data_IF_188574301910
#
_entry.id   IF_188574301910
#
_cell.length_a   1.000
_cell.length_b   1.000
_cell.length_c   1.000
_cell.angle_alpha   90.00
_cell.angle_beta   90.00
_cell.angle_gamma   90.00
#
_symmetry.space_group_name_H-M   'P 1'
#
loop_
_entity.id
_entity.type
_entity.pdbx_description
1 polymer ?
#
# COMPACT_ATOMS: atom_id res chain seq x y z
N UNK A 1 14.68 33.57 29.28
CA UNK A 1 12.98 33.82 28.74
C UNK A 1 12.96 33.35 26.93
N UNK A 2 12.69 32.31 26.91
CA UNK A 2 12.25 31.75 25.95
C UNK A 2 11.48 32.82 24.71
N UNK A 3 12.56 32.75 23.79
CA UNK A 3 10.70 33.40 22.90
C UNK A 3 10.67 32.31 21.59
N UNK A 4 8.98 32.58 21.42
CA UNK A 4 8.69 31.71 20.54
C UNK A 4 8.70 31.76 19.28
N UNK A 5 8.83 30.62 18.29
CA UNK A 5 9.05 31.17 16.67
C UNK A 5 8.02 32.15 15.78
N UNK A 6 6.48 31.48 16.83
CA UNK A 6 5.76 32.57 15.71
C UNK A 6 6.00 34.40 16.33
N UNK A 7 6.37 34.57 17.74
CA UNK A 7 6.73 36.06 17.74
C UNK A 7 7.83 36.92 17.05
N UNK A 8 9.05 35.95 16.68
CA UNK A 8 10.04 36.15 16.00
C UNK A 8 9.88 37.52 15.20
N UNK A 9 9.46 37.21 14.24
CA UNK A 9 9.03 38.30 13.02
C UNK A 9 7.82 39.90 13.58
N UNK A 10 7.61 39.55 14.72
CA UNK A 10 7.31 40.79 14.97
C UNK A 10 7.64 41.70 15.58
N UNK A 11 8.62 40.57 16.53
CA UNK A 11 9.69 40.95 17.58
C UNK A 11 10.84 41.92 16.42
N UNK A 12 11.68 41.71 15.26
CA UNK A 12 12.12 41.98 14.12
C UNK A 12 11.45 43.12 13.67
N UNK A 13 9.99 43.14 13.16
CA UNK A 13 9.73 44.52 12.64
C UNK A 13 9.78 45.70 14.08
N UNK A 14 10.06 45.36 14.73
CA UNK A 14 9.98 46.16 16.22
C UNK A 14 11.17 46.74 16.17
N UNK A 15 12.29 46.26 15.95
CA UNK A 15 13.98 46.54 16.44
C UNK A 15 14.07 48.09 15.68
N UNK A 16 14.73 48.82 16.08
CA UNK A 16 14.97 50.04 15.72
C UNK A 16 15.90 49.95 14.20
N UNK A 17 15.87 50.41 13.35
CA UNK A 17 16.57 50.43 11.80
C UNK A 17 17.85 50.71 12.15
N UNK A 18 18.41 51.70 12.95
CA UNK A 18 19.68 52.13 13.29
C UNK A 18 19.74 52.01 15.11
N UNK A 19 20.29 51.26 15.92
CA UNK A 19 20.30 50.91 16.95
C UNK A 19 21.64 51.75 17.73
N UNK A 20 20.85 52.06 18.60
CA UNK A 20 21.91 53.50 19.72
C UNK A 20 23.23 52.42 20.20
N UNK A 21 24.42 53.52 20.26
CA UNK A 21 25.78 52.80 20.62
C UNK A 21 25.62 51.99 21.97
N UNK A 22 24.34 52.40 22.88
CA UNK A 22 23.99 52.24 24.36
C UNK A 22 22.99 50.91 24.53
N UNK A 23 22.46 50.86 23.14
CA UNK A 23 21.47 49.50 22.76
C UNK A 23 22.28 48.49 22.57
N UNK A 24 23.40 48.90 21.49
CA UNK A 24 24.27 47.39 20.89
C UNK A 24 25.25 46.82 22.42
N UNK A 25 25.44 47.93 23.41
CA UNK A 25 26.58 47.78 24.52
C UNK A 25 25.38 47.09 25.71
N UNK A 26 24.07 46.82 25.69
CA UNK A 26 23.13 46.33 26.34
C UNK A 26 23.39 46.94 27.65
N UNK A 27 23.40 48.05 27.86
CA UNK A 27 22.37 49.29 29.05
C UNK A 27 21.38 50.37 28.59
N UNK A 28 20.59 50.11 27.02
CA UNK A 28 19.16 50.45 26.95
C UNK A 28 18.71 49.25 26.24
N UNK A 29 17.24 49.21 26.28
CA UNK A 29 16.07 48.22 25.96
C UNK A 29 16.22 48.78 24.29
N UNK A 30 16.50 48.27 23.46
CA UNK A 30 16.49 48.32 21.86
C UNK A 30 14.63 48.46 21.63
N UNK A 31 14.02 48.35 22.31
CA UNK A 31 12.33 48.41 21.98
C UNK A 31 11.55 49.57 22.57
N UNK A 32 12.10 50.20 23.63
CA UNK A 32 11.58 51.40 23.97
C UNK A 32 12.95 52.44 24.94
N UNK A 33 13.88 52.49 24.69
CA UNK A 33 15.09 53.08 24.90
C UNK A 33 15.12 53.41 26.48
N UNK A 34 14.74 52.78 27.56
CA UNK A 34 14.38 52.56 28.85
C UNK A 34 15.80 51.68 29.37
N UNK A 35 16.85 52.32 29.79
CA UNK A 35 18.02 51.57 30.79
C UNK A 35 17.41 50.33 31.37
N UNK A 36 18.02 49.21 31.59
CA UNK A 36 17.98 48.34 31.95
C UNK A 36 18.14 48.27 33.29
N UNK A 37 18.67 48.84 33.98
CA UNK A 37 18.86 48.88 35.47
C UNK A 37 18.91 47.84 36.02
N UNK A 38 18.24 47.29 37.56
CA UNK A 38 18.66 45.50 37.67
C UNK A 38 17.63 45.14 36.27
N UNK A 39 17.41 45.18 35.49
CA UNK A 39 16.70 44.44 34.76
C UNK A 39 17.59 43.28 34.04
N UNK A 40 16.95 41.97 34.25
CA UNK A 40 18.28 41.55 33.33
C UNK A 40 17.17 41.59 31.77
N UNK A 41 18.59 41.59 31.06
CA UNK A 41 18.37 41.73 29.94
C UNK A 41 18.11 40.57 28.74
N UNK A 42 17.31 40.31 27.87
CA UNK A 42 17.33 39.27 27.15
C UNK A 42 17.88 39.34 25.56
N UNK A 43 18.53 38.92 25.25
CA UNK A 43 18.81 38.50 23.53
C UNK A 43 18.04 38.15 22.73
N UNK A 44 17.80 39.02 21.42
CA UNK A 44 16.71 38.82 20.89
C UNK A 44 16.73 38.68 19.15
N UNK A 45 18.34 38.17 18.98
CA UNK A 45 18.92 37.38 17.70
C UNK A 45 19.47 36.20 18.05
N UNK A 46 19.56 35.16 16.67
CA UNK A 46 19.61 33.88 16.77
C UNK A 46 20.46 33.44 17.64
N UNK A 47 21.83 34.37 18.27
CA UNK A 47 22.73 33.92 18.90
C UNK A 47 22.69 35.19 20.49
N UNK A 48 22.94 34.66 21.89
CA UNK A 48 23.39 35.71 22.62
C UNK A 48 24.15 36.64 22.36
N UNK A 49 25.03 36.21 21.18
CA UNK A 49 26.46 37.40 20.73
C UNK A 49 25.53 38.81 20.55
N UNK A 50 24.36 38.31 19.30
CA UNK A 50 23.80 39.20 18.50
C UNK A 50 24.06 40.79 19.00
N UNK A 51 23.53 41.28 20.18
CA UNK A 51 24.26 42.73 20.35
C UNK A 51 22.84 43.43 20.61
N UNK A 52 21.61 43.06 20.09
CA UNK A 52 20.42 43.22 20.59
C UNK A 52 19.37 42.59 21.95
N UNK A 53 19.17 43.58 22.85
CA UNK A 53 18.46 43.26 24.04
C UNK A 53 17.21 44.19 24.31
N UNK A 54 16.23 43.28 24.51
CA UNK A 54 14.86 43.51 24.76
C UNK A 54 14.31 43.17 26.48
N UNK A 55 13.71 44.20 27.24
CA UNK A 55 13.25 44.24 28.81
C UNK A 55 12.05 43.24 28.32
N UNK A 56 11.79 42.77 29.28
CA UNK A 56 11.09 41.76 29.77
C UNK A 56 9.63 42.23 29.60
N UNK A 57 9.12 43.47 29.94
CA UNK A 57 8.20 44.02 29.40
C UNK A 57 7.45 44.43 28.11
N UNK A 58 8.19 44.70 27.51
CA UNK A 58 8.71 44.97 26.05
C UNK A 58 8.22 43.74 25.09
N UNK A 59 9.09 42.78 25.82
CA UNK A 59 8.89 41.37 25.06
C UNK A 59 7.39 40.70 25.25
N UNK A 60 7.08 40.52 26.55
CA UNK A 60 6.04 40.40 27.00
C UNK A 60 4.21 41.26 25.98
N UNK A 61 4.14 41.98 25.54
CA UNK A 61 3.72 43.22 25.09
C UNK A 61 3.98 42.41 23.40
N UNK A 62 4.98 42.33 23.13
CA UNK A 62 5.13 42.28 21.30
C UNK A 62 4.68 40.54 21.29
N UNK A 63 4.83 39.36 22.44
CA UNK A 63 4.94 38.47 22.31
C UNK A 63 3.20 38.10 22.34
N UNK A 64 2.61 39.17 23.19
CA UNK A 64 0.96 39.32 23.08
C UNK A 64 0.46 39.42 21.65
N UNK A 65 0.88 40.50 21.27
CA UNK A 65 0.46 40.96 20.04
C UNK A 65 0.68 39.98 18.75
N UNK A 66 1.75 39.46 18.72
CA UNK A 66 2.26 38.30 17.65
C UNK A 66 1.34 37.11 17.86
N UNK A 67 0.86 36.67 19.38
CA UNK A 67 -0.16 35.75 19.74
C UNK A 67 -1.76 36.43 18.97
N UNK A 68 -2.23 37.57 18.86
CA UNK A 68 -3.53 38.07 19.06
C UNK A 68 -3.38 38.06 17.39
N UNK A 69 -2.31 38.32 16.75
CA UNK A 69 -1.89 38.57 15.35
C UNK A 69 -2.31 36.88 14.61
N UNK A 70 -1.28 36.12 15.41
CA UNK A 70 -1.51 34.31 14.45
C UNK A 70 -2.95 33.99 15.12
N UNK A 71 -3.50 34.27 16.32
CA UNK A 71 -4.84 33.51 16.25
C UNK A 71 -5.96 34.25 15.47
N UNK A 72 -5.64 35.57 15.22
CA UNK A 72 -6.24 35.99 14.23
C UNK A 72 -6.62 35.31 12.79
N UNK A 73 -5.33 35.24 12.76
CA UNK A 73 -4.86 34.42 11.30
C UNK A 73 -5.45 33.23 11.19
N UNK A 74 -5.15 32.07 12.22
CA UNK A 74 -5.95 30.90 12.45
C UNK A 74 -7.63 31.26 12.50
N UNK A 75 -8.13 32.08 12.74
CA UNK A 75 -9.51 32.19 12.62
C UNK A 75 -9.81 32.38 11.23
N UNK A 76 -9.22 32.85 10.30
CA UNK A 76 -9.28 33.58 9.05
C UNK A 76 -9.02 32.36 8.07
N UNK A 77 -7.48 32.07 7.98
CA UNK A 77 -7.63 30.20 7.67
C UNK A 77 -9.20 29.09 7.63
N UNK A 78 -9.52 29.08 8.83
CA UNK A 78 -10.02 28.33 9.49
C UNK A 78 -11.50 28.55 8.43
N UNK A 79 -12.02 29.62 8.71
CA UNK A 79 -12.85 30.24 8.10
C UNK A 79 -13.05 30.23 6.06
N UNK A 80 -11.76 30.55 5.75
CA UNK A 80 -11.89 30.19 4.37
C UNK A 80 -11.68 28.61 4.28
N UNK A 81 -10.93 28.13 4.84
CA UNK A 81 -11.05 26.18 4.56
C UNK A 81 -12.67 25.81 4.64
N UNK A 82 -13.33 25.97 5.85
CA UNK A 82 -14.61 26.01 5.75
C UNK A 82 -15.57 26.31 4.44
N UNK A 83 -15.14 27.29 3.87
CA UNK A 83 -16.03 27.94 2.88
C UNK A 83 -15.50 27.17 1.39
N UNK A 84 -14.25 26.88 1.30
CA UNK A 84 -13.79 25.85 0.36
C UNK A 84 -14.36 24.30 0.30
N UNK A 85 -13.98 24.17 1.38
CA UNK A 85 -14.83 22.26 1.79
C UNK A 85 -16.49 22.41 1.71
N UNK A 86 -17.12 23.64 2.04
CA UNK A 86 -18.51 23.46 1.81
C UNK A 86 -18.85 24.04 -0.10
N UNK A 87 -17.79 24.49 -0.76
CA UNK A 87 -18.20 24.88 -2.29
C UNK A 87 -17.81 23.68 -2.88
N UNK A 88 -16.43 22.76 -2.34
CA UNK A 88 -16.12 21.65 -3.06
C UNK A 88 -17.15 20.47 -2.79
N UNK A 89 -17.96 20.78 -1.65
CA UNK A 89 -18.89 19.74 -1.10
C UNK A 89 -20.20 19.47 -2.25
N UNK A 90 -20.38 21.09 -2.82
CA UNK A 90 -21.73 20.91 -3.73
C UNK A 90 -21.20 20.23 -4.90
N UNK A 91 -20.12 20.63 -5.43
CA UNK A 91 -19.34 19.81 -6.74
C UNK A 91 -19.14 18.63 -7.05
N UNK A 92 -18.66 18.01 -5.82
CA UNK A 92 -18.46 16.77 -5.30
C UNK A 92 -19.75 15.77 -5.49
N UNK A 93 -21.08 16.16 -4.68
CA UNK A 93 -22.33 15.91 -4.95
C UNK A 93 -22.92 15.47 -5.93
N UNK A 94 -22.66 16.67 -7.05
CA UNK A 94 -23.09 16.88 -8.10
C UNK A 94 -22.50 15.88 -8.96
N UNK A 95 -21.15 15.59 -9.27
CA UNK A 95 -20.40 14.30 -9.44
C UNK A 95 -20.31 12.85 -9.25
N UNK A 96 -21.31 12.87 -7.96
CA UNK A 96 -21.39 11.58 -7.26
C UNK A 96 -22.80 11.01 -8.26
N UNK A 97 -23.56 12.13 -8.24
CA UNK A 97 -25.03 12.39 -9.03
C UNK A 97 -24.55 11.71 -11.03
N UNK A 98 -23.91 12.33 -11.40
CA UNK A 98 -23.33 12.21 -12.62
C UNK A 98 -22.59 10.58 -12.75
N UNK A 99 -22.10 10.34 -11.82
CA UNK A 99 -21.36 9.11 -12.22
C UNK A 99 -22.09 7.63 -12.18
N UNK A 100 -23.31 8.16 -11.21
CA UNK A 100 -24.37 6.80 -10.71
C UNK A 100 -24.95 6.92 -11.67
N UNK A 101 -25.59 8.36 -12.65
CA UNK A 101 -26.07 8.27 -13.57
C UNK A 101 -25.91 7.56 -14.85
N UNK A 102 -24.63 7.69 -15.26
CA UNK A 102 -24.00 7.15 -16.34
C UNK A 102 -23.82 5.14 -15.68
N UNK A 103 -23.43 5.04 -14.87
CA UNK A 103 -23.99 3.64 -14.11
C UNK A 103 -25.00 3.08 -14.19
N UNK A 104 -26.30 3.72 -14.41
CA UNK A 104 -27.36 3.00 -14.38
C UNK A 104 -27.93 3.34 -15.83
N UNK A 105 -27.27 4.17 -16.95
CA UNK A 105 -27.13 4.05 -18.00
C UNK A 105 -26.31 2.48 -18.60
N UNK A 106 -25.73 2.31 -18.28
CA UNK A 106 -24.82 1.13 -18.97
C UNK A 106 -25.37 -0.21 -18.06
N UNK A 107 -25.93 -0.47 -16.70
CA UNK A 107 -26.96 -1.03 -16.33
C UNK A 107 -28.71 -1.41 -17.12
N UNK A 108 -28.94 -0.07 -17.51
CA UNK A 108 -29.90 0.11 -18.76
C UNK A 108 -29.76 -0.70 -20.40
N UNK A 109 -28.38 0.05 -21.13
CA UNK A 109 -27.93 -0.80 -21.92
C UNK A 109 -27.85 -2.41 -21.94
N UNK A 110 -27.03 -2.80 -20.84
CA UNK A 110 -26.64 -4.14 -20.70
C UNK A 110 -28.15 -4.99 -20.34
N UNK A 111 -29.50 -4.16 -19.94
CA UNK A 111 -30.54 -5.14 -20.21
C UNK A 111 -31.22 -5.16 -21.25
N UNK A 112 -30.75 -4.34 -22.12
CA UNK A 112 -31.21 -3.80 -23.53
C UNK A 112 -30.98 -4.82 -25.00
N UNK A 113 -29.88 -5.55 -24.33
CA UNK A 113 -29.32 -6.30 -25.34
C UNK A 113 -30.28 -7.56 -25.40
N UNK A 114 -30.67 -7.55 -24.06
CA UNK A 114 -31.78 -9.04 -24.33
C UNK A 114 -33.12 -8.72 -24.65
N UNK A 115 -33.85 -7.51 -24.91
CA UNK A 115 -35.24 -7.49 -25.57
C UNK A 115 -34.96 -7.57 -27.15
N UNK A 116 -35.42 -8.59 -27.86
CA UNK A 116 -35.37 -8.94 -28.98
C UNK A 116 -35.93 -7.82 -30.35
N UNK A 117 -36.66 -6.76 -29.35
CA UNK A 117 -37.58 -5.75 -29.81
C UNK A 117 -36.50 -4.63 -30.52
N UNK A 118 -35.43 -4.63 -29.83
CA UNK A 118 -34.31 -3.52 -29.91
C UNK A 118 -33.67 -4.17 -31.08
N UNK A 119 -33.25 -2.96 -32.40
CA UNK A 119 -32.17 -3.10 -33.36
C UNK A 119 -30.99 -3.63 -33.15
N UNK A 120 -30.01 -4.26 -33.07
CA UNK A 120 -29.01 -4.27 -33.09
C UNK A 120 -27.94 -3.18 -33.07
N UNK A 121 -28.35 -2.76 -34.55
CA UNK A 121 -27.50 -1.14 -34.74
C UNK A 121 -28.03 -0.18 -33.85
N UNK A 122 -29.10 -0.24 -32.86
CA UNK A 122 -29.77 0.92 -32.35
C UNK A 122 -28.48 0.37 -30.85
N UNK A 123 -28.58 -0.70 -30.47
CA UNK A 123 -27.71 -1.44 -28.92
C UNK A 123 -27.03 -0.71 -29.26
N UNK A 124 -25.68 -1.03 -30.19
CA UNK A 124 -23.90 -0.44 -30.91
C UNK A 124 -24.47 1.35 -30.95
N UNK A 125 -25.53 2.14 -31.55
CA UNK A 125 -24.96 3.34 -30.88
C UNK A 125 -25.54 3.88 -29.58
N UNK A 126 -26.20 2.73 -28.67
CA UNK A 126 -26.30 3.06 -27.46
C UNK A 126 -25.11 3.18 -26.52
N UNK A 127 -24.28 1.81 -26.97
CA UNK A 127 -23.26 1.86 -26.47
C UNK A 127 -21.67 2.89 -26.83
N UNK A 128 -21.49 3.10 -28.07
CA UNK A 128 -21.04 4.25 -28.49
C UNK A 128 -21.24 5.72 -27.55
N UNK A 129 -22.71 5.81 -27.25
CA UNK A 129 -23.28 7.10 -26.34
C UNK A 129 -22.82 6.97 -24.95
N UNK A 130 -22.62 5.54 -24.38
CA UNK A 130 -22.10 5.73 -23.00
C UNK A 130 -21.01 5.68 -23.12
N UNK A 131 -19.66 5.07 -24.13
CA UNK A 131 -18.66 4.79 -23.86
C UNK A 131 -18.16 6.71 -24.00
N UNK A 132 -18.82 7.13 -24.33
CA UNK A 132 -18.46 9.12 -24.59
C UNK A 132 -19.13 9.43 -23.02
N UNK A 133 -20.51 8.96 -22.74
CA UNK A 133 -20.81 9.82 -21.51
C UNK A 133 -19.87 8.72 -20.23
N UNK A 134 -18.99 8.01 -19.90
CA UNK A 134 -18.20 7.43 -19.35
C UNK A 134 -16.77 8.44 -19.50
N UNK A 135 -16.45 8.82 -20.65
CA UNK A 135 -15.41 9.51 -20.50
C UNK A 135 -15.74 10.81 -20.02
N UNK A 136 -16.27 11.30 -20.56
CA UNK A 136 -17.10 12.75 -20.05
C UNK A 136 -16.89 13.03 -18.39
N UNK A 137 -17.74 11.66 -17.60
CA UNK A 137 -18.14 11.70 -16.21
C UNK A 137 -16.76 11.21 -15.32
N UNK A 138 -15.40 10.30 -16.08
CA UNK A 138 -14.30 9.82 -15.62
C UNK A 138 -13.45 10.83 -15.46
N UNK A 139 -13.21 11.78 -16.69
CA UNK A 139 -12.37 12.78 -17.02
C UNK A 139 -12.39 14.59 -16.02
N UNK A 140 -13.83 14.44 -15.90
CA UNK A 140 -14.07 15.95 -15.08
C UNK A 140 -14.32 15.66 -13.88
N UNK A 141 -13.25 15.24 -13.34
CA UNK A 141 -13.56 14.56 -11.44
C UNK A 141 -12.86 15.96 -10.91
N UNK A 142 -14.13 15.86 -9.85
CA UNK A 142 -13.44 17.42 -8.95
C UNK A 142 -12.46 17.00 -7.87
N UNK A 143 -11.00 18.18 -8.12
CA UNK A 143 -10.28 17.92 -7.67
C UNK A 143 -10.44 18.29 -5.88
N UNK A 144 -10.19 17.91 -4.93
CA UNK A 144 -10.43 18.49 -3.76
C UNK A 144 -9.16 19.87 -3.19
N UNK A 145 -9.68 20.73 -2.61
CA UNK A 145 -9.09 21.89 -2.29
C UNK A 145 -7.56 21.91 -1.06
N UNK A 146 -6.66 22.27 -1.04
CA UNK A 146 -5.81 21.55 -0.07
C UNK A 146 -6.17 21.46 1.43
N UNK A 147 -7.21 22.40 1.76
CA UNK A 147 -7.94 21.85 3.14
C UNK A 147 -9.18 21.13 2.97
N UNK A 148 -9.10 20.24 2.42
CA UNK A 148 -9.91 19.33 2.15
C UNK A 148 -8.73 17.74 2.70
N UNK A 149 -9.50 16.56 2.87
CA UNK A 149 -8.56 15.67 3.13
C UNK A 149 -8.00 14.91 1.45
N UNK A 150 -7.08 14.08 2.18
CA UNK A 150 -6.16 13.94 0.86
C UNK A 150 -6.66 12.90 -0.28
N UNK A 151 -7.92 12.38 0.31
CA UNK A 151 -8.43 11.51 -0.71
C UNK A 151 -10.07 11.27 -0.22
N UNK A 152 -10.59 10.99 -1.19
CA UNK A 152 -12.20 10.81 -0.93
C UNK A 152 -12.19 9.20 -1.47
N UNK A 153 -12.92 8.35 -0.71
CA UNK A 153 -13.41 6.88 -0.78
C UNK A 153 -14.66 6.60 -1.67
N UNK A 154 -15.26 7.35 -1.40
CA UNK A 154 -17.01 7.57 -2.08
C UNK A 154 -16.48 7.86 -3.35
N UNK A 155 -16.18 8.98 -3.67
CA UNK A 155 -15.83 8.92 -5.14
C UNK A 155 -15.00 8.08 -6.24
N UNK A 156 -13.88 7.41 -5.53
CA UNK A 156 -13.35 6.17 -5.73
C UNK A 156 -13.76 5.36 -6.18
N UNK A 157 -15.07 4.50 -4.96
CA UNK A 157 -15.81 3.93 -4.89
C UNK A 157 -16.87 3.84 -6.16
N UNK A 158 -17.38 5.29 -6.35
CA UNK A 158 -18.29 5.27 -7.08
C UNK A 158 -17.76 5.08 -8.73
N UNK A 159 -16.78 6.09 -9.11
CA UNK A 159 -15.63 5.27 -10.07
C UNK A 159 -15.55 4.25 -10.75
N UNK A 160 -15.46 3.17 -9.44
CA UNK A 160 -14.80 1.62 -9.80
C UNK A 160 -16.03 1.05 -10.05
N UNK A 161 -17.64 1.44 -9.71
CA UNK A 161 -18.39 0.22 -9.59
C UNK A 161 -18.89 0.73 -11.54
N UNK A 162 -18.52 2.30 -11.38
CA UNK A 162 -19.07 2.48 -12.69
C UNK A 162 -18.41 2.13 -14.30
N UNK A 163 -16.94 1.65 -13.60
CA UNK A 163 -15.78 0.82 -14.46
C UNK A 163 -15.95 -0.85 -14.64
N UNK A 164 -17.14 -1.51 -13.63
CA UNK A 164 -17.65 -2.77 -13.34
C UNK A 164 -18.72 -2.60 -14.44
N UNK A 165 -19.79 -1.73 -14.44
CA UNK A 165 -20.67 -1.76 -14.96
C UNK A 165 -20.67 -1.57 -16.67
N UNK A 166 -19.57 -0.86 -16.83
CA UNK A 166 -19.32 -0.77 -18.26
C UNK A 166 -18.61 -2.18 -18.83
N UNK A 167 -17.88 -2.48 -18.07
CA UNK A 167 -17.56 -4.13 -18.33
C UNK A 167 -19.10 -4.88 -18.72
N UNK A 168 -19.62 -5.04 -17.98
CA UNK A 168 -20.73 -5.63 -18.68
C UNK A 168 -21.42 -5.13 -19.56
N UNK A 169 -22.03 -3.86 -19.37
CA UNK A 169 -22.49 -3.46 -20.27
C UNK A 169 -21.81 -3.63 -21.88
N UNK A 170 -20.69 -4.02 -22.07
CA UNK A 170 -19.69 -3.84 -23.18
C UNK A 170 -19.73 -5.47 -23.92
N UNK A 171 -19.75 -6.26 -22.36
CA UNK A 171 -20.01 -8.08 -22.95
C UNK A 171 -21.06 -8.01 -23.63
N UNK A 172 -22.13 -7.35 -22.53
CA UNK A 172 -23.83 -8.09 -23.15
C UNK A 172 -23.97 -7.70 -24.79
N UNK A 173 -23.27 -6.37 -24.64
CA UNK A 173 -23.29 -5.88 -26.57
C UNK A 173 -22.54 -6.45 -27.17
N UNK A 174 -21.65 -7.25 -27.19
CA UNK A 174 -20.78 -7.48 -27.81
C UNK A 174 -21.98 -9.05 -28.12
N UNK A 175 -21.96 -9.54 -27.56
CA UNK A 175 -22.34 -11.11 -27.50
C UNK A 175 -23.97 -10.60 -28.13
N UNK A 176 -24.91 -9.47 -28.24
CA UNK A 176 -25.85 -9.58 -28.64
C UNK A 176 -25.07 -9.13 -30.31
N UNK A 177 -24.42 -8.16 -30.53
CA UNK A 177 -23.80 -7.87 -32.20
C UNK A 177 -23.35 -9.02 -32.73
N UNK A 178 -22.33 -10.30 -32.40
CA UNK A 178 -21.78 -11.50 -32.27
C UNK A 178 -22.99 -12.50 -33.10
N UNK A 179 -24.27 -12.29 -31.88
CA UNK A 179 -25.26 -13.31 -32.64
C UNK A 179 -25.86 -12.82 -33.65
N UNK A 180 -26.28 -11.38 -33.80
CA UNK A 180 -26.80 -10.90 -35.01
C UNK A 180 -25.90 -11.22 -36.10
N UNK A 181 -25.00 -10.79 -36.06
CA UNK A 181 -24.13 -11.12 -37.48
C UNK A 181 -24.07 -12.69 -37.63
N UNK A 182 -23.56 -13.33 -36.85
CA UNK A 182 -23.83 -15.35 -36.96
C UNK A 182 -24.86 -15.46 -37.81
N UNK A 183 -25.90 -14.96 -37.31
CA UNK A 183 -27.29 -15.27 -37.47
C UNK A 183 -27.93 -14.00 -39.00
N UNK A 184 -27.70 -13.35 -39.48
CA UNK A 184 -27.68 -12.95 -40.51
C UNK A 184 -27.21 -12.85 -41.71
N UNK A 185 -25.53 -13.39 -41.03
CA UNK A 185 -24.67 -13.90 -42.12
C UNK A 185 -24.84 -14.71 -43.25
N UNK A 186 -25.62 -16.27 -42.22
CA UNK A 186 -26.06 -17.17 -42.81
C UNK A 186 -26.65 -17.03 -43.80
N UNK A 187 -26.65 -18.12 -44.63
CA UNK A 187 -27.54 -17.86 -46.25
C UNK A 187 -28.39 -18.96 -46.07
N UNK A 188 -29.47 -18.36 -46.39
CA UNK A 188 -30.94 -18.91 -46.06
C UNK A 188 -31.27 -20.47 -46.63
N UNK A 189 -29.92 -21.44 -47.23
CA UNK A 189 -29.85 -22.80 -47.63
C UNK A 189 -28.39 -22.54 -46.89
N UNK A 190 -27.77 -23.02 -45.83
CA UNK A 190 -26.88 -23.42 -45.33
C UNK A 190 -26.29 -24.84 -46.13
N UNK A 191 -25.22 -24.67 -46.65
CA UNK A 191 -24.38 -26.14 -47.36
C UNK A 191 -23.75 -26.68 -46.50
N UNK A 192 -23.39 -25.98 -45.30
CA UNK A 192 -22.59 -26.31 -44.24
C UNK A 192 -23.17 -27.15 -43.23
N UNK A 193 -24.18 -26.88 -43.20
CA UNK A 193 -25.22 -28.19 -41.81
C UNK A 193 -25.39 -29.23 -42.36
N UNK A 194 -24.76 -29.78 -43.00
CA UNK A 194 -24.53 -31.30 -43.18
C UNK A 194 -23.14 -31.79 -42.18
N UNK A 195 -22.09 -30.85 -42.01
CA UNK A 195 -20.54 -30.79 -41.01
C UNK A 195 -20.84 -30.58 -39.79
N UNK A 196 -21.76 -29.96 -39.44
CA UNK A 196 -22.46 -29.65 -38.10
C UNK A 196 -23.46 -30.86 -37.57
N UNK A 197 -23.44 -31.82 -36.46
CA UNK A 197 -24.30 -32.66 -36.20
C UNK A 197 -25.32 -31.97 -35.46
N UNK A 198 -26.10 -31.15 -36.02
CA UNK A 198 -27.32 -30.51 -35.42
C UNK A 198 -28.08 -31.43 -35.28
N UNK A 199 -28.69 -31.33 -33.64
CA UNK A 199 -30.31 -31.89 -33.54
C UNK A 199 -31.43 -32.13 -34.35
N UNK A 200 -32.21 -33.20 -35.03
CA UNK A 200 -33.01 -33.17 -35.35
C UNK A 200 -34.39 -32.10 -34.99
N UNK A 201 -34.70 -31.12 -35.19
CA UNK A 201 -35.48 -29.70 -34.98
C UNK A 201 -34.79 -28.22 -34.65
N UNK A 202 -33.34 -28.29 -35.14
CA UNK A 202 -32.44 -26.97 -35.17
C UNK A 202 -33.11 -26.07 -36.06
N UNK A 203 -33.44 -25.04 -35.42
CA UNK A 203 -33.74 -23.55 -36.03
C UNK A 203 -32.85 -22.85 -36.90
N UNK A 204 -31.38 -23.57 -36.96
CA UNK A 204 -30.69 -22.69 -37.72
C UNK A 204 -30.12 -21.30 -37.15
N UNK A 205 -30.79 -21.22 -35.45
CA UNK A 205 -30.05 -19.73 -34.59
C UNK A 205 -29.13 -20.14 -34.51
N UNK A 206 -27.87 -19.88 -33.67
CA UNK A 206 -26.60 -19.91 -33.05
C UNK A 206 -26.05 -18.80 -32.27
N UNK A 207 -25.52 -19.08 -31.01
CA UNK A 207 -25.36 -18.42 -30.12
C UNK A 207 -23.89 -18.24 -30.34
N UNK A 208 -23.17 -16.66 -29.84
CA UNK A 208 -21.73 -17.04 -30.09
C UNK A 208 -21.26 -18.21 -29.05
N UNK A 209 -21.69 -18.90 -27.84
CA UNK A 209 -21.15 -20.27 -27.41
C UNK A 209 -21.41 -21.45 -28.55
N UNK A 210 -22.28 -21.36 -29.58
CA UNK A 210 -22.40 -22.41 -30.32
C UNK A 210 -21.69 -22.06 -31.81
N UNK A 211 -20.40 -21.23 -31.64
CA UNK A 211 -19.51 -21.41 -32.35
C UNK A 211 -18.12 -22.21 -31.80
N UNK A 212 -17.63 -23.22 -32.20
CA UNK A 212 -16.58 -23.72 -31.72
C UNK A 212 -15.19 -23.43 -33.20
N UNK A 213 -15.12 -22.21 -33.46
CA UNK A 213 -13.63 -21.99 -33.84
C UNK A 213 -12.72 -22.09 -32.72
N UNK A 214 -11.97 -22.25 -33.29
CA UNK A 214 -10.71 -23.15 -31.95
C UNK A 214 -9.95 -21.96 -32.37
N UNK A 215 -9.52 -21.69 -30.85
CA UNK A 215 -8.23 -20.24 -30.46
C UNK A 215 -7.23 -19.97 -31.68
N UNK A 216 -6.76 -20.77 -32.90
CA UNK A 216 -6.15 -20.36 -33.57
C UNK A 216 -6.58 -19.65 -34.74
N UNK A 217 -7.99 -19.58 -35.15
CA UNK A 217 -8.90 -19.13 -36.07
C UNK A 217 -9.11 -17.53 -36.08
N UNK A 218 -8.90 -17.10 -34.71
CA UNK A 218 -9.06 -15.13 -34.53
C UNK A 218 -7.58 -15.21 -35.49
N UNK A 219 -6.43 -15.77 -34.99
CA UNK A 219 -4.99 -15.48 -35.89
C UNK A 219 -4.64 -15.82 -37.63
N UNK A 220 -5.51 -16.70 -38.03
CA UNK A 220 -5.19 -17.13 -39.50
C UNK A 220 -6.06 -16.11 -39.63
N UNK A 221 -7.50 -15.15 -39.82
CA UNK A 221 -8.30 -14.32 -40.31
C UNK A 221 -7.50 -12.74 -39.91
N UNK A 222 -7.42 -12.48 -38.83
CA UNK A 222 -6.00 -11.19 -38.70
C UNK A 222 -4.95 -11.32 -39.24
N UNK A 223 -3.84 -12.35 -39.82
CA UNK A 223 -3.25 -12.60 -40.95
C UNK A 223 -3.36 -12.74 -42.24
N UNK A 224 -4.74 -13.01 -42.51
CA UNK A 224 -5.48 -12.65 -43.97
C UNK A 224 -5.92 -11.28 -44.31
N UNK A 225 -6.25 -10.34 -43.46
CA UNK A 225 -6.35 -9.12 -43.10
C UNK A 225 -4.58 -8.34 -43.10
N UNK A 226 -3.94 -8.90 -43.23
CA UNK A 226 -2.00 -8.55 -42.68
C UNK A 226 -2.15 -7.81 -41.65
N UNK A 227 -2.70 -8.05 -40.38
CA UNK A 227 -2.97 -7.90 -39.18
C UNK A 227 -1.86 -9.28 -38.65
N UNK A 228 -0.60 -9.18 -38.06
CA UNK A 228 0.63 -9.97 -37.68
C UNK A 228 -0.20 -9.61 -35.91
N UNK A 229 -0.71 -10.78 -35.70
CA UNK A 229 -0.33 -11.08 -33.91
C UNK A 229 0.03 -12.78 -33.65
N UNK A 230 0.97 -12.62 -32.79
CA UNK A 230 1.32 -13.49 -31.97
C UNK A 230 0.84 -14.72 -31.86
N UNK A 231 0.79 -16.12 -32.26
CA UNK A 231 -0.06 -16.65 -32.11
C UNK A 231 0.31 -18.13 -31.18
N UNK A 232 -0.25 -17.94 -29.60
CA UNK A 232 0.06 -19.47 -28.82
C UNK A 232 -0.02 -20.46 -29.92
N UNK A 233 1.19 -21.25 -30.01
CA UNK A 233 1.53 -22.42 -30.70
C UNK A 233 0.07 -23.72 -30.26
N UNK A 234 -0.03 -24.59 -31.18
CA UNK A 234 -0.45 -25.61 -31.30
C UNK A 234 0.08 -26.83 -30.76
N UNK A 235 -0.27 -27.52 -29.33
CA UNK A 235 0.42 -29.14 -29.34
C UNK A 235 -0.91 -29.71 -28.67
N UNK A 236 -0.83 -30.75 -28.90
CA UNK A 236 -2.21 -31.72 -28.93
C UNK A 236 -2.64 -32.21 -27.21
N UNK A 237 -4.02 -32.29 -27.08
CA UNK A 237 -4.67 -32.43 -25.91
C UNK A 237 -4.70 -33.85 -25.34
N UNK A 238 -4.26 -34.50 -24.17
CA UNK A 238 -5.37 -35.47 -23.45
C UNK A 238 -5.67 -35.06 -22.23
N UNK A 239 -6.40 -35.03 -21.83
CA UNK A 239 -7.03 -34.84 -20.58
C UNK A 239 -7.61 -35.37 -19.58
N UNK A 240 -7.01 -35.34 -18.51
CA UNK A 240 -8.06 -35.10 -16.95
C UNK A 240 -7.89 -34.48 -15.52
N UNK A 241 -8.14 -33.79 -15.34
CA UNK A 241 -7.98 -33.29 -14.26
C UNK A 241 -6.73 -33.69 -13.11
N UNK A 242 -5.81 -32.45 -13.69
CA UNK A 242 -4.83 -32.14 -12.26
C UNK A 242 -4.53 -30.37 -12.80
N UNK A 243 -4.53 -29.49 -11.79
CA UNK A 243 -3.74 -28.82 -11.79
C UNK A 243 -2.46 -28.20 -12.79
N UNK A 244 -3.16 -26.71 -13.05
CA UNK A 244 -1.89 -26.42 -14.21
C UNK A 244 -0.51 -26.69 -14.00
N UNK A 245 0.33 -26.95 -14.60
CA UNK A 245 1.59 -27.00 -14.79
C UNK A 245 1.30 -26.18 -16.07
N UNK A 246 2.48 -25.34 -16.04
CA UNK A 246 2.64 -23.74 -16.95
C UNK A 246 2.78 -23.94 -18.22
N UNK A 247 2.21 -23.13 -19.41
CA UNK A 247 2.80 -23.11 -20.71
C UNK A 247 3.19 -21.67 -20.92
N UNK A 248 4.73 -21.95 -21.63
CA UNK A 248 5.55 -20.68 -21.79
C UNK A 248 5.98 -20.34 -22.95
N UNK A 249 5.13 -18.98 -23.35
CA UNK A 249 5.85 -18.09 -24.26
C UNK A 249 5.57 -16.61 -24.07
N UNK A 250 4.42 -16.31 -23.35
CA UNK A 250 3.80 -15.07 -23.27
C UNK A 250 4.00 -14.51 -21.84
N UNK A 251 5.47 -14.12 -21.48
CA UNK A 251 6.53 -14.05 -22.31
C UNK A 251 7.22 -15.41 -22.20
N UNK A 252 8.71 -15.29 -22.74
CA UNK A 252 9.77 -15.69 -21.20
C UNK A 252 8.77 -15.23 -20.12
N UNK A 253 9.37 -15.54 -18.93
CA UNK A 253 9.25 -14.54 -17.81
C UNK A 253 9.99 -13.32 -18.33
N UNK A 254 10.34 -12.23 -17.30
CA UNK A 254 11.83 -12.12 -16.95
C UNK A 254 12.49 -12.81 -16.76
N UNK A 255 13.18 -14.10 -17.46
CA UNK A 255 14.09 -15.14 -17.48
C UNK A 255 15.38 -14.40 -16.23
N UNK A 256 15.75 -13.02 -16.99
CA UNK A 256 16.40 -11.89 -16.30
C UNK A 256 15.80 -11.72 -15.01
N UNK A 257 14.23 -11.46 -14.49
CA UNK A 257 13.91 -10.98 -13.12
C UNK A 257 13.91 -12.55 -12.30
N UNK A 258 13.27 -14.02 -12.82
CA UNK A 258 13.30 -14.79 -12.12
C UNK A 258 14.41 -15.76 -11.95
N UNK A 259 15.74 -15.43 -12.80
CA UNK A 259 17.07 -15.87 -12.75
C UNK A 259 17.83 -15.18 -11.82
N UNK A 260 17.41 -13.16 -12.16
CA UNK A 260 17.99 -12.45 -11.09
C UNK A 260 17.40 -12.74 -10.10
N UNK A 261 16.36 -13.06 -9.56
CA UNK A 261 16.09 -13.52 -8.01
C UNK A 261 16.83 -14.43 -7.48
N UNK A 262 16.82 -15.42 -8.35
CA UNK A 262 17.16 -16.75 -8.59
C UNK A 262 18.67 -16.35 -8.08
N UNK A 263 19.47 -15.95 -9.07
CA UNK A 263 20.97 -15.82 -9.05
C UNK A 263 21.00 -14.78 -7.47
N UNK A 264 20.34 -13.89 -7.25
CA UNK A 264 20.57 -12.96 -6.01
C UNK A 264 20.14 -14.05 -4.70
N UNK A 265 19.39 -14.49 -4.34
CA UNK A 265 19.14 -15.19 -3.43
C UNK A 265 20.66 -15.86 -3.60
N UNK A 266 21.20 -16.96 -4.25
CA UNK A 266 22.37 -17.47 -4.31
C UNK A 266 23.28 -16.73 -4.56
N UNK A 267 23.19 -15.76 -4.65
CA UNK A 267 24.37 -14.84 -3.83
C UNK A 267 24.19 -14.42 -2.43
N UNK A 268 23.05 -14.37 -2.12
CA UNK A 268 22.99 -13.66 -0.43
C UNK A 268 23.16 -15.53 0.14
N UNK A 269 23.31 -16.74 -0.46
CA UNK A 269 23.28 -18.14 0.21
C UNK A 269 22.22 -18.98 0.39
N UNK A 270 21.25 -18.08 -0.06
CA UNK A 270 20.07 -18.90 0.35
C UNK A 270 19.24 -19.64 -1.15
N UNK A 271 19.28 -20.96 -0.84
CA UNK A 271 18.69 -21.88 -1.86
C UNK A 271 17.43 -21.61 -2.42
N UNK A 272 17.17 -21.17 -3.99
CA UNK A 272 16.16 -21.34 -4.41
C UNK A 272 15.04 -22.71 -5.05
N UNK A 273 16.04 -23.46 -4.61
CA UNK A 273 15.34 -24.69 -5.31
C UNK A 273 15.09 -25.52 -4.02
N UNK A 274 15.41 -25.50 -2.50
CA UNK A 274 14.55 -25.90 -1.22
C UNK A 274 13.44 -25.13 -0.65
N UNK A 275 12.18 -25.71 -1.26
CA UNK A 275 10.79 -25.24 -0.82
C UNK A 275 11.08 -24.65 0.26
N UNK A 276 11.62 -25.34 1.47
CA UNK A 276 11.16 -24.78 2.67
C UNK A 276 12.36 -23.11 3.43
N UNK A 277 13.78 -23.72 2.68
CA UNK A 277 14.66 -22.69 2.71
C UNK A 277 13.59 -21.10 2.15
N UNK A 278 13.13 -21.34 0.83
CA UNK A 278 12.49 -20.73 -0.01
C UNK A 278 11.25 -19.94 0.57
N UNK A 279 10.64 -20.27 0.98
CA UNK A 279 9.49 -20.31 2.01
C UNK A 279 9.83 -19.88 3.62
N UNK A 280 10.64 -19.85 4.16
CA UNK A 280 11.48 -19.00 5.74
C UNK A 280 11.45 -17.59 5.01
N UNK A 281 12.52 -17.59 3.77
CA UNK A 281 13.03 -16.55 3.50
C UNK A 281 11.89 -15.76 2.51
N UNK A 282 10.98 -15.50 2.07
CA UNK A 282 9.51 -15.68 1.65
C UNK A 282 8.70 -15.16 2.62
N UNK A 283 8.77 -15.54 4.12
CA UNK A 283 7.84 -15.33 5.15
C UNK A 283 8.78 -14.20 5.99
N UNK A 284 10.25 -13.59 5.63
CA UNK A 284 10.68 -13.05 6.71
C UNK A 284 10.33 -11.67 5.60
N UNK A 285 10.39 -11.59 4.06
CA UNK A 285 10.67 -11.16 2.76
C UNK A 285 9.07 -10.60 3.29
N UNK A 286 7.75 -11.17 3.44
CA UNK A 286 6.50 -10.58 3.91
C UNK A 286 5.95 -9.55 4.88
N UNK A 287 7.01 -10.19 6.12
CA UNK A 287 6.60 -9.27 7.44
C UNK A 287 7.93 -8.11 7.23
N UNK A 288 8.80 -7.90 6.10
CA UNK A 288 9.60 -6.80 6.11
C UNK A 288 8.92 -6.18 5.31
N UNK A 289 8.32 -6.62 3.99
CA UNK A 289 7.81 -5.48 3.14
C UNK A 289 6.03 -4.85 4.06
N UNK A 290 5.90 -5.52 4.31
CA UNK A 290 4.29 -5.24 4.28
C UNK A 290 4.43 -4.77 5.97
N UNK A 291 5.06 -4.95 6.58
CA UNK A 291 4.85 -4.58 8.47
C UNK A 291 6.45 -3.77 9.14
N UNK A 292 7.18 -3.82 8.46
CA UNK A 292 8.48 -3.32 9.00
C UNK A 292 8.71 -2.32 8.18
N UNK A 293 8.96 -2.62 6.82
CA UNK A 293 9.00 -1.46 5.99
C UNK A 293 7.68 -0.28 5.85
N UNK A 294 7.63 1.11 6.46
CA UNK A 294 6.91 1.81 6.17
C UNK A 294 6.26 2.45 6.96
N UNK A 295 4.57 2.61 7.43
CA UNK A 295 4.37 3.48 8.38
C UNK A 295 4.67 3.17 10.08
N UNK A 296 5.28 1.79 10.48
CA UNK A 296 5.92 1.67 11.58
C UNK A 296 6.84 2.28 12.20
N UNK A 297 7.40 3.11 11.39
CA UNK A 297 8.67 3.79 12.12
C UNK A 297 7.87 5.03 12.65
N UNK A 298 6.76 5.34 11.92
CA UNK A 298 5.96 6.70 13.31
C UNK A 298 5.21 6.31 14.21
N UNK A 299 4.73 5.03 13.77
CA UNK A 299 4.21 4.08 14.93
C UNK A 299 5.30 3.90 16.47
N UNK A 300 6.59 3.70 16.03
CA UNK A 300 7.38 3.26 16.81
C UNK A 300 8.24 4.64 17.38
N UNK A 301 8.32 5.80 16.79
CA UNK A 301 8.89 6.88 16.99
C UNK A 301 7.72 7.74 18.21
N UNK A 302 6.42 7.34 17.93
CA UNK A 302 5.49 8.06 18.98
C UNK A 302 5.60 7.43 20.61
N UNK A 303 4.95 8.80 21.24
CA UNK A 303 5.68 8.88 22.77
C UNK A 303 4.38 7.39 23.39
N UNK A 304 4.02 6.69 22.97
CA UNK A 304 3.07 5.44 23.30
C UNK A 304 3.79 4.24 22.07
N UNK A 305 4.30 4.55 21.51
CA UNK A 305 4.80 3.41 20.44
C UNK A 305 5.45 2.18 21.37
N UNK A 306 5.77 1.23 20.61
CA UNK A 306 5.99 -0.01 20.89
C UNK A 306 7.75 -0.13 21.12
N UNK A 307 8.29 -0.68 21.97
CA UNK A 307 10.16 -1.02 22.06
C UNK A 307 10.28 -2.27 21.15
N UNK A 308 11.72 -1.76 21.10
CA UNK A 308 12.40 -2.62 19.97
C UNK A 308 12.19 -4.31 20.35
N UNK A 309 12.08 -4.44 21.51
CA UNK A 309 11.65 -5.96 21.58
C UNK A 309 10.36 -6.39 21.84
N UNK A 310 9.57 -5.53 21.34
CA UNK A 310 8.18 -5.61 21.36
C UNK A 310 8.14 -5.70 19.58
N UNK A 311 9.05 -5.25 18.97
CA UNK A 311 8.61 -4.95 17.43
C UNK A 311 9.41 -6.55 17.07
N UNK A 312 10.56 -6.92 17.49
CA UNK A 312 11.20 -8.01 17.87
C UNK A 312 10.15 -9.22 17.65
N UNK A 313 9.59 -9.17 18.82
CA UNK A 313 8.86 -10.30 19.02
C UNK A 313 7.71 -10.46 18.22
N UNK A 314 6.92 -9.47 17.95
CA UNK A 314 5.87 -9.07 16.91
C UNK A 314 6.68 -9.87 15.07
N UNK A 315 7.64 -9.25 15.08
CA UNK A 315 8.18 -9.91 13.73
C UNK A 315 8.15 -11.22 13.47
N UNK A 316 8.40 -11.92 14.73
CA UNK A 316 8.65 -13.37 15.00
C UNK A 316 7.20 -13.98 14.76
N UNK A 317 6.43 -13.54 15.12
CA UNK A 317 5.43 -14.17 15.64
C UNK A 317 4.62 -13.84 14.04
N UNK A 318 4.75 -12.53 13.29
CA UNK A 318 4.10 -12.86 12.02
C UNK A 318 4.91 -13.28 11.23
N UNK A 319 6.05 -14.01 11.32
CA UNK A 319 6.81 -14.53 10.50
C UNK A 319 6.32 -16.14 10.40
N UNK A 320 5.50 -16.81 12.14
CA UNK A 320 5.07 -18.18 12.14
C UNK A 320 3.91 -17.58 10.66
N UNK A 321 2.99 -17.01 11.25
CA UNK A 321 1.37 -16.53 10.30
C UNK A 321 1.52 -16.52 9.02
N UNK A 322 3.08 -15.42 8.44
CA UNK A 322 3.47 -15.56 6.75
C UNK A 322 3.72 -16.61 6.29
N UNK A 323 4.43 -17.52 7.06
CA UNK A 323 5.29 -18.61 6.10
C UNK A 323 3.58 -19.57 6.66
N UNK A 324 2.89 -19.65 7.49
CA UNK A 324 2.05 -20.46 7.40
C UNK A 324 0.98 -20.03 6.66
N UNK A 325 0.56 -18.92 6.15
CA UNK A 325 -0.23 -18.66 4.92
C UNK A 325 0.36 -18.42 3.60
N UNK A 326 1.82 -18.58 3.73
CA UNK A 326 2.02 -18.68 1.90
C UNK A 326 2.58 -20.10 2.00
N UNK A 327 2.55 -20.91 3.09
CA UNK A 327 2.14 -22.61 2.69
C UNK A 327 0.59 -22.93 2.48
N UNK A 328 -0.10 -22.84 3.00
CA UNK A 328 -1.59 -22.28 2.79
C UNK A 328 -1.97 -22.00 1.34
N UNK A 329 -1.73 -21.01 0.89
CA UNK A 329 -1.36 -20.53 -0.82
C UNK A 329 -0.98 -21.57 -1.82
N UNK A 330 -0.44 -22.13 -1.55
CA UNK A 330 -0.01 -23.36 -2.43
C UNK A 330 -1.22 -24.52 -2.87
N UNK A 331 -1.50 -24.40 -2.19
CA UNK A 331 -3.31 -25.55 -2.02
C UNK A 331 -4.40 -24.44 -2.15
N UNK A 332 -4.90 -23.17 -1.49
CA UNK A 332 -6.10 -23.02 -1.44
C UNK A 332 -5.92 -21.62 -2.11
N UNK A 333 -5.24 -21.01 -2.80
CA UNK A 333 -4.81 -20.08 -3.60
C UNK A 333 -4.34 -18.67 -2.65
N UNK A 334 -4.11 -17.77 -3.20
CA UNK A 334 -3.28 -16.71 -3.01
C UNK A 334 -4.23 -15.65 -2.23
N UNK A 335 -5.29 -16.08 -1.97
CA UNK A 335 -6.50 -15.45 -0.53
C UNK A 335 -6.16 -15.84 0.36
N UNK A 336 -5.15 -17.12 0.66
CA UNK A 336 -4.59 -17.71 2.09
C UNK A 336 -3.99 -16.61 3.10
N UNK A 337 -3.21 -15.44 1.88
CA UNK A 337 -2.64 -14.82 2.54
C UNK A 337 -3.70 -13.55 3.42
N UNK A 338 -4.99 -13.48 3.11
CA UNK A 338 -6.18 -12.66 4.04
C UNK A 338 -5.38 -13.30 5.59
N UNK A 339 -5.42 -14.29 5.93
CA UNK A 339 -4.92 -15.16 7.35
C UNK A 339 -3.94 -14.06 7.69
N UNK A 340 -2.97 -14.06 7.07
CA UNK A 340 -1.64 -12.97 7.87
C UNK A 340 -2.08 -11.55 7.72
N UNK A 341 -2.52 -11.21 6.74
CA UNK A 341 -3.38 -9.85 7.03
C UNK A 341 -4.33 -9.62 8.53
N UNK A 342 -5.17 -10.45 8.56
CA UNK A 342 -6.01 -10.20 9.41
C UNK A 342 -5.45 -10.46 10.77
N UNK A 343 -4.17 -10.92 11.05
CA UNK A 343 -3.06 -10.82 12.50
C UNK A 343 -2.20 -9.50 12.30
N UNK A 344 -1.85 -9.12 11.05
CA UNK A 344 -0.91 -8.11 11.15
C UNK A 344 -1.41 -6.56 11.36
N UNK A 345 -2.89 -6.38 10.75
CA UNK A 345 -3.65 -5.69 11.09
C UNK A 345 -4.76 -5.51 12.17
N UNK A 346 -4.51 -6.69 12.65
CA UNK A 346 -5.16 -6.10 14.21
C UNK A 346 -5.11 -5.59 15.01
N UNK A 347 -6.00 -3.90 15.39
CA UNK A 347 -5.63 -2.71 15.61
C UNK A 347 -5.80 -3.21 17.23
N UNK A 348 -6.67 -4.62 18.00
CA UNK A 348 -6.65 -4.89 19.04
C UNK A 348 -6.25 -5.94 19.66
N UNK A 349 -5.28 -6.93 18.74
CA UNK A 349 -4.28 -7.75 19.03
C UNK A 349 -3.38 -7.83 19.76
N UNK A 350 -3.06 -8.00 21.61
CA UNK A 350 -1.52 -7.44 22.01
C UNK A 350 -0.55 -8.51 21.26
N UNK A 351 0.62 -7.83 21.43
CA UNK A 351 1.76 -7.90 20.63
C UNK A 351 2.27 -9.52 21.40
N UNK A 352 3.02 -9.91 20.21
CA UNK A 352 3.68 -11.36 20.72
C UNK A 352 4.51 -10.54 22.09
N UNK A 353 5.35 -11.79 22.44
CA UNK A 353 6.18 -11.89 23.65
C UNK A 353 5.73 -11.40 25.38
N UNK A 354 4.32 -11.53 25.06
CA UNK A 354 3.57 -11.05 26.46
C UNK A 354 3.77 -9.83 26.67
N UNK A 355 3.64 -8.63 25.54
CA UNK A 355 3.10 -7.49 25.55
C UNK A 355 2.07 -7.05 25.67
N UNK A 356 1.74 -5.48 26.48
CA UNK A 356 0.19 -5.65 26.54
C UNK A 356 0.19 -3.98 25.33
N UNK A 357 1.03 -4.25 24.47
CA UNK A 357 0.99 -2.71 23.41
C UNK A 357 0.00 -3.45 22.62
N UNK A 358 -0.85 -2.68 21.57
CA UNK A 358 -2.15 -2.73 20.72
C UNK A 358 -1.86 -1.76 19.99
N UNK A 359 -2.13 -1.94 18.30
CA UNK A 359 -1.92 -0.60 17.51
C UNK A 359 -2.85 0.57 17.90
N UNK A 360 -4.05 0.43 18.03
CA UNK A 360 -5.03 1.01 18.75
C UNK A 360 -4.20 1.88 19.56
N UNK A 361 -3.86 1.63 20.70
CA UNK A 361 -3.15 1.96 21.87
C UNK A 361 -1.83 3.06 21.36
N UNK A 362 -1.34 3.23 20.62
CA UNK A 362 -0.50 3.93 20.04
C UNK A 362 -0.54 5.45 20.17
N UNK A 363 -1.63 5.62 19.80
CA UNK A 363 -1.91 7.40 19.51
C UNK A 363 -2.05 7.87 18.40
N UNK A 364 -1.23 7.26 17.58
CA UNK A 364 -1.12 7.96 16.11
C UNK A 364 -2.22 7.30 15.28
N UNK A 365 -2.32 7.55 13.62
CA UNK A 365 -3.48 7.11 12.73
C UNK A 365 -3.00 5.97 12.33
N UNK A 366 -4.07 5.21 12.14
CA UNK A 366 -3.35 3.60 11.83
C UNK A 366 -3.80 3.05 10.41
N UNK A 367 -4.42 4.20 10.03
CA UNK A 367 -5.19 3.82 8.74
C UNK A 367 -4.59 3.74 7.65
N UNK A 368 -3.35 4.66 7.38
CA UNK A 368 -2.41 4.63 6.84
C UNK A 368 -0.94 3.22 6.79
N UNK A 369 -1.39 2.59 7.84
CA UNK A 369 -0.77 1.57 8.51
C UNK A 369 -1.29 0.40 7.57
N UNK A 370 -2.56 0.23 8.07
CA UNK A 370 -3.82 -0.80 7.44
C UNK A 370 -3.56 -1.04 6.24
N UNK A 371 -3.58 -0.15 5.98
CA UNK A 371 -3.78 0.54 3.96
C UNK A 371 -2.39 0.10 3.38
N UNK A 372 -1.21 0.58 3.82
CA UNK A 372 -0.21 -0.03 3.81
C UNK A 372 0.49 -2.02 3.51
N UNK A 373 -0.32 -2.57 4.77
CA UNK A 373 0.07 -3.75 4.92
C UNK A 373 -1.59 -4.46 3.72
N UNK A 374 -2.70 -4.17 3.50
CA UNK A 374 -3.40 -3.91 2.66
C UNK A 374 -2.81 -4.45 1.02
N UNK A 375 -2.42 -3.09 0.83
CA UNK A 375 -1.45 -3.05 -0.40
C UNK A 375 -0.37 -4.03 -1.06
N UNK A 376 0.00 -4.44 0.39
CA UNK A 376 1.18 -5.01 0.07
C UNK A 376 1.14 -6.31 0.41
N UNK A 377 0.17 -6.97 1.09
CA UNK A 377 -0.40 -8.22 0.59
C UNK A 377 -1.22 -8.42 -0.86
N UNK A 378 -1.83 -7.29 -1.38
CA UNK A 378 -2.66 -7.44 -2.38
C UNK A 378 -1.83 -7.60 -3.35
N UNK A 379 -0.15 -6.84 -3.20
CA UNK A 379 0.62 -6.86 -4.32
C UNK A 379 1.11 -8.93 -4.18
N UNK A 380 1.33 -9.25 -3.18
CA UNK A 380 1.95 -10.61 -2.99
C UNK A 380 0.72 -11.76 -3.94
N UNK A 381 -0.63 -11.07 -3.56
CA UNK A 381 -1.62 -12.38 -3.77
C UNK A 381 -2.05 -12.55 -5.40
N UNK A 382 -1.64 -10.64 -6.40
CA UNK A 382 -1.21 -10.80 -7.28
C UNK A 382 -0.45 -11.29 -8.11
N UNK A 383 0.79 -11.52 -7.54
CA UNK A 383 2.36 -12.18 -8.06
C UNK A 383 2.23 -13.22 -7.75
N UNK A 384 0.99 -14.11 -6.73
CA UNK A 384 0.84 -15.29 -6.68
C UNK A 384 -0.04 -16.14 -7.98
N UNK A 385 -0.92 -15.01 -7.83
CA UNK A 385 -2.44 -14.98 -9.15
C UNK A 385 -1.80 -15.32 -10.30
N UNK A 386 -1.07 -14.25 -10.84
CA UNK A 386 -0.35 -13.92 -11.89
C UNK A 386 0.75 -14.86 -12.65
N UNK A 387 1.59 -14.98 -11.86
CA UNK A 387 3.08 -15.41 -12.11
C UNK A 387 3.25 -16.70 -11.64
N UNK A 388 1.83 -17.22 -10.68
CA UNK A 388 2.67 -18.39 -9.83
C UNK A 388 3.23 -18.26 -8.26
N UNK A 389 2.89 -19.18 -7.70
CA UNK A 389 2.80 -19.51 -6.18
C UNK A 389 4.82 -19.19 -5.99
N UNK A 390 5.39 -20.15 -7.31
CA UNK A 390 6.84 -19.93 -6.25
C UNK A 390 7.06 -18.59 -6.97
N UNK A 391 6.78 -17.60 -7.85
CA UNK A 391 7.25 -16.45 -8.57
C UNK A 391 7.10 -15.29 -7.22
N UNK A 392 5.75 -15.69 -6.79
CA UNK A 392 5.48 -14.73 -4.99
C UNK A 392 6.48 -15.22 -4.11
N UNK A 393 7.36 -16.46 -4.03
CA UNK A 393 8.13 -16.71 -3.24
C UNK A 393 9.57 -16.06 -3.22
N UNK A 394 9.85 -15.88 -4.68
CA UNK A 394 11.03 -15.66 -5.10
C UNK A 394 11.14 -13.65 -4.90
N UNK A 395 9.88 -13.52 -5.21
CA UNK A 395 10.01 -11.59 -5.01
C UNK A 395 10.31 -11.81 -3.50
N UNK A 396 9.77 -11.98 -2.56
CA UNK A 396 9.63 -11.83 -0.88
C UNK A 396 10.60 -12.27 -0.94
N UNK A 397 11.33 -13.50 -0.92
CA UNK A 397 12.59 -13.85 -0.72
C UNK A 397 13.75 -13.31 -0.84
N UNK A 398 13.70 -12.70 -2.14
CA UNK A 398 14.57 -11.80 -2.81
C UNK A 398 14.53 -10.04 -2.27
N UNK A 399 13.42 -9.97 -1.59
CA UNK A 399 13.23 -8.63 -0.88
C UNK A 399 14.23 -9.14 0.82
N UNK A 400 13.87 -9.68 1.23
CA UNK A 400 14.29 -10.58 2.52
C UNK A 400 15.87 -10.30 2.47
N UNK A 401 16.38 -11.23 1.58
CA UNK A 401 17.90 -11.46 1.24
C UNK A 401 18.70 -9.26 1.23
N UNK A 402 17.94 -8.63 0.30
CA UNK A 402 18.45 -7.59 0.46
C UNK A 402 18.30 -6.43 1.93
N UNK A 403 16.98 -6.99 2.49
CA UNK A 403 16.78 -6.32 3.52
C UNK A 403 17.03 -6.57 5.04
N UNK A 404 16.53 -8.12 5.09
CA UNK A 404 16.62 -8.57 6.10
C UNK A 404 17.21 -9.73 6.24
N UNK A 405 18.72 -10.21 5.69
CA UNK A 405 19.50 -11.39 5.77
C UNK A 405 19.85 -11.91 6.92
N UNK A 406 19.69 -11.11 8.09
CA UNK A 406 19.95 -12.09 9.38
C UNK A 406 18.94 -11.76 10.13
N UNK A 407 17.76 -11.59 10.09
CA UNK A 407 16.30 -12.08 11.12
C UNK A 407 16.22 -13.39 11.29
N UNK A 408 15.24 -13.56 11.96
CA UNK A 408 14.88 -15.06 12.30
C UNK A 408 14.23 -15.88 11.08
N UNK A 409 14.61 -16.92 11.06
CA UNK A 409 13.71 -17.18 10.11
C UNK A 409 14.59 -17.72 8.75
N UNK A 410 15.94 -16.55 8.13
CA UNK A 410 16.84 -16.31 7.06
C UNK A 410 17.93 -17.63 7.68
N UNK A 411 18.73 -18.19 6.29
CA UNK A 411 19.86 -19.21 6.85
C UNK A 411 21.10 -18.05 7.47
N UNK A 412 21.19 -16.97 7.88
CA UNK A 412 22.33 -16.21 8.62
C UNK A 412 21.82 -16.10 9.98
N UNK A 413 20.97 -16.73 10.43
CA UNK A 413 19.98 -16.35 11.74
C UNK A 413 21.30 -17.12 12.74
N UNK A 414 21.30 -18.48 12.41
CA UNK A 414 22.26 -19.18 13.28
C UNK A 414 23.93 -18.33 13.73
N UNK A 415 24.04 -18.20 12.53
CA UNK A 415 25.07 -17.51 12.63
C UNK A 415 25.21 -15.79 13.25
N UNK A 416 23.94 -15.35 13.80
CA UNK A 416 24.16 -13.99 14.05
C UNK A 416 23.64 -14.43 15.69
N UNK A 417 22.49 -15.77 15.59
CA UNK A 417 22.91 -15.86 17.24
C UNK A 417 23.77 -16.28 17.86
N UNK A 418 24.93 -17.16 17.29
CA UNK A 418 26.31 -17.75 17.67
C UNK A 418 26.80 -16.14 17.83
N UNK A 419 27.13 -14.83 17.04
CA UNK A 419 28.02 -13.79 17.67
C UNK A 419 26.99 -12.77 18.63
N UNK A 420 25.86 -13.37 18.72
CA UNK A 420 24.82 -12.68 19.86
C UNK A 420 25.55 -13.09 21.22
N UNK A 421 25.56 -14.72 21.19
CA UNK A 421 25.87 -15.06 22.76
C UNK A 421 27.52 -15.02 23.15
N UNK A 422 28.26 -14.49 22.24
CA UNK A 422 29.86 -14.01 22.33
C UNK A 422 29.65 -12.90 22.54
N UNK A 423 28.65 -11.74 22.85
CA UNK A 423 28.57 -10.56 22.74
C UNK A 423 28.02 -10.52 24.19
N UNK A 424 26.68 -11.30 24.47
CA UNK A 424 26.15 -11.70 25.54
C UNK A 424 27.13 -11.95 26.97
N UNK A 425 27.85 -12.74 26.80
CA UNK A 425 28.98 -13.55 27.53
C UNK A 425 30.32 -12.65 27.61
N UNK A 426 30.34 -11.40 26.66
CA UNK A 426 31.52 -10.38 27.38
C UNK A 426 30.13 -9.55 28.06
N UNK A 427 29.13 -8.86 28.04
CA UNK A 427 28.21 -7.74 28.63
C UNK A 427 28.28 -8.00 30.24
N UNK A 428 28.33 -7.30 30.83
CA UNK A 428 27.67 -7.02 32.63
C UNK A 428 26.01 -7.66 32.43
N UNK A 429 25.64 -8.63 32.88
CA UNK A 429 24.75 -8.89 32.85
C UNK A 429 23.99 -9.08 34.71
N UNK A 430 24.88 -7.63 35.27
CA UNK A 430 24.45 -7.62 36.40
C UNK A 430 22.74 -7.03 36.45
N UNK A 431 22.03 -6.62 35.61
CA UNK A 431 20.82 -5.88 35.45
C UNK A 431 20.36 -6.45 34.83
N UNK A 432 20.49 -7.95 34.32
CA UNK A 432 19.80 -8.50 32.96
C UNK A 432 18.43 -9.42 33.80
N UNK A 433 17.39 -9.66 32.71
CA UNK A 433 15.68 -10.14 33.07
C UNK A 433 16.63 -11.48 33.43
N UNK A 434 15.75 -12.37 34.35
CA UNK A 434 16.02 -13.91 35.06
C UNK A 434 15.83 -14.62 33.83
N UNK A 435 15.25 -14.63 32.82
CA UNK A 435 15.12 -15.51 31.71
C UNK A 435 17.06 -15.52 30.52
N UNK A 436 17.71 -14.59 30.94
CA UNK A 436 19.19 -14.22 30.44
C UNK A 436 19.95 -14.97 31.04
N UNK A 437 19.63 -15.20 32.52
CA UNK A 437 20.77 -16.13 33.19
C UNK A 437 21.14 -17.13 32.45
N UNK A 438 20.49 -18.20 31.89
CA UNK A 438 21.31 -19.49 31.50
C UNK A 438 21.29 -18.87 29.76
N UNK A 439 22.52 -18.93 29.67
CA UNK A 439 23.24 -18.58 28.12
C UNK A 439 22.82 -19.98 27.46
N UNK A 440 22.52 -20.99 27.47
CA UNK A 440 22.45 -22.48 26.55
C UNK A 440 20.92 -22.33 26.57
N UNK A 441 19.61 -21.73 27.61
CA UNK A 441 18.47 -22.12 28.03
C UNK A 441 17.92 -20.71 25.98
N UNK A 442 19.06 -19.41 27.04
CA UNK A 442 18.96 -18.08 25.43
C UNK A 442 19.32 -18.52 24.00
N UNK A 443 20.22 -19.62 23.97
CA UNK A 443 21.06 -20.38 23.23
C UNK A 443 19.50 -20.83 21.63
N UNK A 444 19.15 -21.69 22.59
CA UNK A 444 18.00 -22.77 22.78
C UNK A 444 16.83 -21.47 21.98
N UNK A 445 16.31 -21.02 22.89
CA UNK A 445 15.08 -19.76 22.77
C UNK A 445 15.22 -19.15 21.30
N UNK A 446 16.28 -18.26 21.05
CA UNK A 446 16.46 -17.49 20.04
C UNK A 446 17.13 -18.65 18.59
N UNK A 447 17.20 -19.58 18.95
CA UNK A 447 17.04 -20.65 17.48
C UNK A 447 15.86 -20.74 17.35
N UNK A 448 14.85 -21.43 18.31
CA UNK A 448 13.53 -21.96 18.04
C UNK A 448 12.15 -21.16 17.85
N UNK A 449 12.54 -19.99 19.28
CA UNK A 449 11.39 -19.30 19.61
C UNK A 449 11.59 -17.66 20.05
N UNK A 450 11.86 -17.05 19.69
CA UNK A 450 13.17 -15.93 20.25
C UNK A 450 12.06 -15.19 20.91
N UNK A 451 11.02 -15.09 20.52
CA UNK A 451 9.48 -14.22 21.16
C UNK A 451 9.26 -14.58 22.68
N UNK A 452 9.57 -16.03 23.08
CA UNK A 452 9.43 -16.66 24.38
C UNK A 452 10.54 -16.41 25.17
N UNK A 453 11.47 -15.60 25.08
CA UNK A 453 12.16 -14.81 25.63
C UNK A 453 11.37 -13.96 26.64
N UNK A 454 10.40 -13.95 25.90
CA UNK A 454 9.57 -12.46 26.56
C UNK A 454 9.93 -11.13 25.82
N UNK A 455 9.27 -9.85 26.02
CA UNK A 455 10.00 -8.55 25.50
C UNK A 455 10.59 -8.27 26.15
N UNK A 456 10.69 -8.07 27.75
CA UNK A 456 12.07 -7.06 28.66
C UNK A 456 13.30 -8.32 28.71
N UNK A 457 13.22 -9.42 27.87
CA UNK A 457 14.97 -9.60 27.77
C UNK A 457 15.04 -9.34 26.47
N UNK A 458 14.08 -9.56 25.05
CA UNK A 458 15.01 -8.87 24.00
C UNK A 458 15.04 -7.15 23.72
N UNK A 459 14.19 -6.49 24.73
CA UNK A 459 14.39 -5.15 24.57
C UNK A 459 16.03 -4.88 25.23
N UNK A 460 16.04 -5.62 26.74
CA UNK A 460 17.58 -5.59 27.10
C UNK A 460 18.50 -6.09 26.15
N UNK A 461 18.34 -6.88 24.90
CA UNK A 461 19.11 -7.07 23.99
C UNK A 461 19.74 -6.43 23.07
N UNK A 462 18.36 -5.52 22.76
CA UNK A 462 18.60 -4.42 21.56
C UNK A 462 18.84 -3.45 22.06
N UNK A 463 18.73 -3.05 23.22
CA UNK A 463 19.25 -1.61 24.07
C UNK A 463 21.14 -1.56 23.99
N UNK A 464 21.40 -3.21 24.09
CA UNK A 464 22.97 -3.28 23.98
C UNK A 464 23.50 -3.74 22.92
N UNK A 465 22.99 -3.46 21.32
CA UNK A 465 23.33 -4.03 20.27
C UNK A 465 24.05 -5.87 20.29
N UNK A 466 23.20 -6.38 21.04
CA UNK A 466 23.45 -7.47 21.38
C UNK A 466 23.29 -8.36 19.89
N UNK A 467 21.74 -7.53 19.12
CA UNK A 467 21.16 -8.47 18.33
C UNK A 467 21.50 -7.47 17.00
N UNK A 468 22.09 -6.71 17.30
CA UNK A 468 22.43 -5.77 15.42
C UNK A 468 23.45 -6.55 14.65
#
# INVERSE_FOLDING_TARGET
MHIPAYARDTIRAALPTMPTSRQVGCLDCCLCDEPFGDRVPVPLGPTETSGLFGCHPCLRRLVARARRTRDAAMVQDAEQARAEAAAWAEVREHHLIELESVRQAAEAVARLTTDESVEPLRIAWLLVSLESAYAWATDDAPEPPPSAAARDEELSDSGFRLSLEMISAREAVVDRLAYHLINEATPPSPEMCEEFDCPKGCSGRHDSSDIDCGPDAVFEDLAEHGVVVEHPGTAPIRSRWRTLPPDPAQGRPVPEMAEQFTAALEHFGIDPTDTEVLISAAAVGLVADTWRDGPLDAIHAAAAGPSDGEILAQSIDLYRTAREALTAARTDGPEALLAFQAVAADLQLPWAGGSSFTLRGCGEPTEEFVQHLDDRVWFTSKLIREQGWQAGLLHRAASAALKAPTHFGMERWPDRVTEALARLTAVDRSGAPEALADLAAVEAALLEAPDRLGVAALDWLCVRGVLE
#
